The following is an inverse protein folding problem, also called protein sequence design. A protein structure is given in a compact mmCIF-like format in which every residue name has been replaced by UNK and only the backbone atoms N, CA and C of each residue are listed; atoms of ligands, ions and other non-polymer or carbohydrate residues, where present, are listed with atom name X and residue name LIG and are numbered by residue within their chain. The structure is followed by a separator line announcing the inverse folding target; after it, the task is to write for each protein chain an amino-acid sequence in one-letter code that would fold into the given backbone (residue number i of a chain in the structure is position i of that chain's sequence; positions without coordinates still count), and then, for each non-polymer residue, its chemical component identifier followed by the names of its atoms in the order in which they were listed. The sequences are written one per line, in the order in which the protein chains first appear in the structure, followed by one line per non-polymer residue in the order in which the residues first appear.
data_IF_559641714908
#
_entry.id   IF_559641714908
#
_cell.length_a   1.000
_cell.length_b   1.000
_cell.length_c   1.000
_cell.angle_alpha   90.00
_cell.angle_beta   90.00
_cell.angle_gamma   90.00
#
_symmetry.space_group_name_H-M   'P 1'
#
loop_
_entity.id
_entity.type
_entity.pdbx_description
1 polymer ?
#
# COMPACT_ATOMS: atom_id res chain seq x y z
N UNK A 1 10.18 23.57 -9.40
CA UNK A 1 9.64 23.80 -8.19
C UNK A 1 9.51 25.65 -8.36
N UNK A 2 8.37 26.12 -7.74
CA UNK A 2 8.49 27.46 -7.83
C UNK A 2 8.53 27.92 -6.42
N UNK A 3 8.41 27.43 -4.89
CA UNK A 3 8.58 27.61 -4.13
C UNK A 3 10.52 27.70 -3.13
N UNK A 4 11.12 27.61 -4.35
CA UNK A 4 12.22 27.28 -3.33
C UNK A 4 12.85 26.34 -2.04
N UNK A 5 12.30 25.08 -2.58
CA UNK A 5 11.91 24.11 -1.44
C UNK A 5 13.50 23.32 -1.21
N UNK A 6 13.68 23.02 -0.38
CA UNK A 6 15.23 22.37 0.19
C UNK A 6 15.16 21.03 0.26
N UNK A 7 13.78 20.34 0.58
CA UNK A 7 13.15 19.08 0.09
C UNK A 7 11.70 18.75 -0.38
N UNK A 8 11.25 17.86 -1.01
CA UNK A 8 10.22 17.30 -1.50
C UNK A 8 9.63 16.09 -0.31
N UNK A 9 9.01 15.99 0.39
CA UNK A 9 8.58 14.91 0.99
C UNK A 9 6.70 14.74 0.74
N UNK A 10 6.74 13.56 -0.01
CA UNK A 10 6.12 13.10 -0.89
C UNK A 10 5.30 11.73 -0.66
N UNK A 11 3.50 12.36 -0.44
CA UNK A 11 2.68 10.95 -0.67
C UNK A 11 1.86 10.69 -2.13
N UNK A 12 2.37 10.13 -3.04
CA UNK A 12 1.57 10.55 -4.57
C UNK A 12 0.00 9.76 -4.25
N UNK A 13 -0.88 10.12 -5.29
CA UNK A 13 -2.20 10.03 -5.58
C UNK A 13 -2.00 8.79 -6.35
N UNK A 14 -1.28 8.87 -6.63
CA UNK A 14 -0.97 7.00 -7.47
C UNK A 14 0.34 7.32 -8.70
N UNK A 15 0.79 6.09 -9.18
CA UNK A 15 2.31 6.31 -9.54
C UNK A 15 2.15 7.15 -10.98
N UNK A 16 1.41 6.89 -11.58
CA UNK A 16 1.33 7.66 -12.68
C UNK A 16 1.37 9.19 -12.43
N UNK A 17 0.42 9.59 -11.65
CA UNK A 17 0.30 11.55 -10.59
C UNK A 17 2.04 11.66 -10.71
N UNK A 18 2.64 10.62 -10.18
CA UNK A 18 3.64 10.79 -9.15
C UNK A 18 4.93 11.09 -9.73
N UNK A 19 5.16 11.23 -10.70
CA UNK A 19 6.41 11.23 -12.20
C UNK A 19 6.74 12.21 -11.89
N UNK A 20 5.62 13.43 -12.29
CA UNK A 20 6.03 14.55 -12.70
C UNK A 20 6.50 15.11 -11.56
N UNK A 21 6.23 15.50 -10.19
CA UNK A 21 6.95 16.53 -9.02
C UNK A 21 8.37 15.56 -8.68
N UNK A 22 8.36 14.42 -8.85
CA UNK A 22 9.59 13.89 -8.25
C UNK A 22 10.42 14.40 -9.41
N UNK A 23 10.37 14.34 -10.82
CA UNK A 23 11.14 14.48 -11.71
C UNK A 23 11.68 16.06 -12.01
N UNK A 24 11.05 16.72 -11.56
CA UNK A 24 11.01 18.30 -11.64
C UNK A 24 11.88 18.98 -9.82
N UNK A 25 11.60 17.97 -9.22
CA UNK A 25 12.52 18.03 -8.02
C UNK A 25 13.85 18.05 -8.42
N UNK A 26 14.12 16.38 -8.76
CA UNK A 26 15.31 16.22 -9.12
C UNK A 26 16.16 16.97 -9.99
N UNK A 27 15.75 17.24 -11.28
CA UNK A 27 15.90 18.14 -11.97
C UNK A 27 16.82 19.86 -11.45
N UNK A 28 15.99 19.83 -10.43
CA UNK A 28 16.55 21.15 -9.60
C UNK A 28 17.51 20.61 -8.31
N UNK A 29 17.91 19.42 -8.22
CA UNK A 29 18.81 19.13 -7.28
C UNK A 29 18.24 19.14 -5.98
N UNK A 30 16.59 18.75 -5.97
CA UNK A 30 15.83 18.56 -4.76
C UNK A 30 15.50 17.49 -4.43
N UNK A 31 15.94 17.09 -3.32
CA UNK A 31 16.31 15.64 -2.84
C UNK A 31 14.57 15.38 -2.31
N UNK A 32 14.06 14.14 -2.76
CA UNK A 32 12.87 13.97 -2.96
C UNK A 32 12.62 11.96 -2.01
N UNK A 33 12.16 12.50 -0.95
CA UNK A 33 11.01 11.11 -0.53
C UNK A 33 9.85 10.65 -0.29
N UNK A 34 9.69 9.95 -0.66
CA UNK A 34 8.70 8.83 -0.99
C UNK A 34 8.01 8.52 -0.19
N UNK A 35 6.44 8.68 0.61
CA UNK A 35 6.39 8.51 1.45
C UNK A 35 4.88 7.78 1.57
N UNK A 36 4.50 6.14 1.93
CA UNK A 36 4.00 5.76 1.47
C UNK A 36 3.31 4.54 -0.01
N UNK A 37 3.63 5.40 -0.86
CA UNK A 37 3.77 5.00 -2.39
C UNK A 37 4.50 5.93 -3.34
N UNK A 38 5.02 4.87 -4.50
CA UNK A 38 6.23 4.92 -5.11
C UNK A 38 5.65 5.56 -6.64
N UNK A 39 6.15 6.87 -7.46
CA UNK A 39 6.02 6.80 -8.68
C UNK A 39 7.08 5.25 -9.64
N UNK A 40 6.11 4.82 -10.60
CA UNK A 40 6.68 3.97 -11.68
C UNK A 40 7.60 4.82 -12.36
N UNK A 41 9.21 4.27 -12.46
CA UNK A 41 10.32 4.84 -13.43
C UNK A 41 10.28 6.49 -12.62
N UNK A 42 9.79 6.59 -11.47
CA UNK A 42 10.80 8.06 -11.12
C UNK A 42 10.68 7.80 -9.71
N UNK A 43 11.74 6.62 -8.89
CA UNK A 43 11.39 6.74 -7.11
C UNK A 43 11.94 7.63 -6.84
N UNK A 44 11.75 7.52 -5.45
CA UNK A 44 12.22 8.40 -3.99
C UNK A 44 14.18 8.02 -4.22
N UNK A 45 14.48 9.39 -3.54
CA UNK A 45 16.21 9.16 -2.88
C UNK A 45 15.76 7.94 -2.09
N UNK A 46 15.05 7.91 -0.71
CA UNK A 46 14.50 7.13 -0.03
C UNK A 46 12.92 7.07 -0.35
N UNK A 47 12.87 6.06 0.12
CA UNK A 47 11.22 5.45 0.38
C UNK A 47 10.72 5.12 1.89
N UNK A 48 9.63 5.58 2.11
CA UNK A 48 9.16 5.21 3.65
C UNK A 48 7.76 4.87 3.39
N UNK A 49 7.73 3.36 3.61
CA UNK A 49 6.58 2.47 3.71
C UNK A 49 6.46 1.89 4.88
N UNK A 50 5.16 1.42 4.88
CA UNK A 50 4.73 0.26 6.13
C UNK A 50 5.22 -1.36 5.33
N UNK A 51 5.60 -2.76 6.09
CA UNK A 51 5.50 -3.61 5.88
C UNK A 51 4.18 -4.50 5.27
N UNK A 52 3.51 -3.80 4.23
CA UNK A 52 2.16 -4.31 3.54
C UNK A 52 1.64 -5.93 4.08
N UNK A 53 2.80 -6.68 3.61
CA UNK A 53 2.47 -8.08 3.56
C UNK A 53 2.12 -8.30 4.82
N UNK A 54 3.29 -8.04 5.63
CA UNK A 54 3.86 -8.89 6.95
C UNK A 54 2.12 -8.07 7.80
N UNK A 55 2.01 -6.31 7.76
CA UNK A 55 0.67 -5.83 8.44
C UNK A 55 -0.30 -6.22 7.97
N UNK A 56 -0.38 -6.94 6.68
CA UNK A 56 -2.11 -7.45 6.38
C UNK A 56 -2.08 -8.99 6.92
N UNK A 57 -1.14 -9.65 6.82
CA UNK A 57 -1.39 -10.80 7.52
C UNK A 57 -1.47 -10.82 8.72
N UNK A 58 -0.71 -9.97 9.73
CA UNK A 58 -0.78 -9.60 10.87
C UNK A 58 -2.18 -8.91 11.55
N UNK A 59 -3.10 -8.11 10.63
CA UNK A 59 -4.19 -7.62 10.95
C UNK A 59 -5.24 -8.86 10.63
N UNK A 60 -4.79 -9.54 9.75
CA UNK A 60 -6.22 -11.01 9.14
C UNK A 60 -6.13 -11.47 10.34
N UNK A 61 -4.79 -12.13 10.49
CA UNK A 61 -4.80 -13.34 11.92
C UNK A 61 -5.23 -12.77 13.29
N UNK A 62 -5.02 -11.60 13.26
CA UNK A 62 -5.72 -10.82 14.53
C UNK A 62 -7.17 -11.30 14.78
N UNK A 63 -7.85 -10.74 13.62
CA UNK A 63 -9.60 -10.57 13.49
C UNK A 63 -9.93 -12.05 13.45
N UNK A 64 -9.31 -12.82 12.86
CA UNK A 64 -9.86 -14.61 12.82
C UNK A 64 -9.45 -15.24 14.23
N UNK A 65 -8.42 -14.83 15.02
CA UNK A 65 -8.34 -15.04 16.11
C UNK A 65 -9.22 -14.52 16.90
N UNK A 66 -9.67 -13.40 16.78
CA UNK A 66 -10.67 -12.74 17.60
C UNK A 66 -12.52 -13.44 17.53
N UNK A 67 -12.51 -14.16 16.31
CA UNK A 67 -13.19 -14.85 15.63
C UNK A 67 -13.40 -16.41 15.97
N UNK A 68 -12.76 -16.81 17.14
CA UNK A 68 -12.03 -18.36 17.56
C UNK A 68 -11.67 -19.04 16.15
N UNK A 69 -10.89 -18.66 15.24
CA UNK A 69 -10.51 -19.00 13.88
C UNK A 69 -10.95 -19.96 13.01
N UNK A 70 -12.26 -19.36 12.87
CA UNK A 70 -13.21 -20.15 11.79
C UNK A 70 -14.52 -19.14 11.87
N UNK A 71 -15.03 -19.15 10.86
CA UNK A 71 -15.93 -18.51 9.91
C UNK A 71 -16.08 -17.93 8.68
N UNK A 72 -17.10 -17.04 8.66
CA UNK A 72 -16.96 -16.41 7.51
C UNK A 72 -16.49 -15.28 7.13
N UNK A 73 -15.13 -14.69 5.99
CA UNK A 73 -14.99 -13.21 5.92
C UNK A 73 -15.34 -13.03 4.91
N UNK A 74 -15.62 -11.53 4.69
CA UNK A 74 -15.68 -10.66 3.61
C UNK A 74 -14.96 -9.02 4.33
N UNK A 75 -14.50 -9.52 2.95
CA UNK A 75 -13.07 -8.41 1.96
C UNK A 75 -13.44 -7.20 1.64
N UNK A 76 -13.95 -5.61 1.81
CA UNK A 76 -13.83 -4.50 1.29
C UNK A 76 -12.10 -3.68 1.18
N UNK A 77 -11.99 -4.05 0.22
CA UNK A 77 -10.97 -3.82 -0.92
C UNK A 77 -11.02 -1.89 -1.13
N UNK A 78 -9.46 -1.33 -0.98
CA UNK A 78 -9.00 -0.30 -1.51
C UNK A 78 -9.74 -0.21 -2.62
N UNK A 79 -8.72 1.28 -3.85
CA UNK A 79 -8.81 1.17 -4.89
C UNK A 79 -7.82 -0.11 -5.70
N UNK A 80 -8.69 -0.85 -6.46
CA UNK A 80 -7.96 -1.86 -7.35
C UNK A 80 -6.30 -1.21 -8.12
N UNK A 81 -5.45 -1.72 -7.50
CA UNK A 81 -4.33 -1.66 -8.68
C UNK A 81 -3.44 0.09 -8.03
N UNK A 82 -3.88 0.21 -7.13
CA UNK A 82 -2.62 0.98 -6.45
C UNK A 82 -1.91 0.06 -5.50
N UNK A 83 -0.53 0.98 -5.01
CA UNK A 83 0.81 0.27 -4.90
C UNK A 83 0.37 -0.42 -3.54
N UNK A 84 -0.38 -0.10 -2.27
CA UNK A 84 -0.21 -0.39 -1.09
C UNK A 84 -1.65 -1.70 -0.88
N UNK A 85 -2.71 -2.07 -1.91
CA UNK A 85 -3.29 -2.66 -1.78
C UNK A 85 -3.23 -3.72 -2.56
N UNK A 86 -2.41 -4.15 -3.32
CA UNK A 86 -1.67 -5.04 -4.29
C UNK A 86 -0.80 -6.15 -2.87
N UNK A 87 0.22 -5.57 -2.19
CA UNK A 87 0.55 -6.63 -1.54
C UNK A 87 -0.06 -6.87 0.02
N UNK A 88 -1.19 -5.81 0.35
CA UNK A 88 -2.19 -6.17 1.42
C UNK A 88 -2.90 -7.47 1.31
N UNK A 89 -3.38 -7.40 -0.53
CA UNK A 89 -4.01 -8.58 -0.63
C UNK A 89 -3.17 -9.84 -0.54
N UNK A 90 -2.20 -9.77 -0.67
CA UNK A 90 -1.16 -11.08 -0.54
C UNK A 90 -1.02 -11.41 0.74
N UNK A 91 -0.88 -10.28 1.51
CA UNK A 91 -1.02 -10.50 3.36
C UNK A 91 -2.06 -11.37 3.53
N UNK A 92 -3.48 -11.01 3.55
CA UNK A 92 -4.61 -11.59 3.65
C UNK A 92 -4.65 -12.60 3.05
N UNK A 93 -4.12 -13.00 2.29
CA UNK A 93 -4.60 -14.56 1.30
C UNK A 93 -3.32 -15.24 2.37
N UNK A 94 -1.88 -14.68 2.96
CA UNK A 94 -1.65 -15.49 3.53
C UNK A 94 -2.33 -15.66 4.76
N UNK A 95 -2.83 -15.04 5.40
CA UNK A 95 -3.66 -15.40 6.31
C UNK A 95 -4.75 -16.01 6.39
N UNK A 96 -5.26 -16.13 5.67
CA UNK A 96 -6.49 -17.18 4.82
C UNK A 96 -5.94 -18.19 4.58
N UNK A 97 -4.79 -18.85 3.93
CA UNK A 97 -4.26 -19.68 3.79
C UNK A 97 -3.81 -20.81 5.22
N UNK A 98 -3.19 -20.03 5.91
CA UNK A 98 -2.92 -20.39 7.48
C UNK A 98 -3.81 -21.00 8.35
N UNK A 99 -6.02 -20.47 8.04
CA UNK A 99 -6.34 -20.26 8.54
C UNK A 99 -7.30 -20.91 7.91
N UNK A 100 -7.19 -22.44 8.01
CA UNK A 100 -8.62 -23.32 6.86
C UNK A 100 -9.82 -23.30 7.66
N UNK A 101 -10.24 -22.87 8.65
CA UNK A 101 -11.53 -22.63 9.36
C UNK A 101 -12.53 -21.57 8.63
N UNK A 102 -11.07 -20.72 8.01
CA UNK A 102 -12.18 -19.46 7.55
C UNK A 102 -12.17 -19.59 6.01
N UNK A 103 -14.13 -19.24 5.73
CA UNK A 103 -14.09 -19.25 4.22
C UNK A 103 -14.46 -17.82 3.86
N UNK A 104 -13.53 -17.53 2.32
CA UNK A 104 -13.89 -16.24 1.97
C UNK A 104 -14.95 -15.94 1.22
N UNK A 105 -16.24 -15.14 1.71
CA UNK A 105 -17.82 -15.63 0.79
C UNK A 105 -18.03 -14.30 0.21
N UNK A 106 -17.51 -13.14 0.55
CA UNK A 106 -17.46 -12.07 -0.59
C UNK A 106 -16.55 -11.18 -0.57
N UNK A 107 -15.88 -10.61 -1.72
CA UNK A 107 -14.84 -9.33 -1.78
C UNK A 107 -15.65 -8.48 -2.69
N UNK A 108 -15.37 -7.06 -2.36
CA UNK A 108 -15.72 -5.80 -2.80
C UNK A 108 -14.99 -5.00 -2.65
N UNK A 109 -14.49 -4.95 -4.26
CA UNK A 109 -13.55 -3.29 -5.05
C UNK A 109 -14.53 -1.90 -4.59
N UNK A 110 -13.52 -0.71 -3.85
CA UNK A 110 -14.12 0.52 -4.33
C UNK A 110 -13.91 0.55 -5.74
N UNK A 111 -15.09 1.35 -6.71
CA UNK A 111 -15.20 1.85 -7.65
C UNK A 111 -14.19 3.45 -7.74
#
# INVERSE_FOLDING_TARGET
MTQGIDALIYIPAGAAAAAVPTRLARAEGIPVINVDREPDGEPGDPVINGEDVVSACQVCDHIIGLAGGEGQMIVVHGQKGIMPEVPRFEGRNMAIDENPGVDLVAQQWRQ
#
